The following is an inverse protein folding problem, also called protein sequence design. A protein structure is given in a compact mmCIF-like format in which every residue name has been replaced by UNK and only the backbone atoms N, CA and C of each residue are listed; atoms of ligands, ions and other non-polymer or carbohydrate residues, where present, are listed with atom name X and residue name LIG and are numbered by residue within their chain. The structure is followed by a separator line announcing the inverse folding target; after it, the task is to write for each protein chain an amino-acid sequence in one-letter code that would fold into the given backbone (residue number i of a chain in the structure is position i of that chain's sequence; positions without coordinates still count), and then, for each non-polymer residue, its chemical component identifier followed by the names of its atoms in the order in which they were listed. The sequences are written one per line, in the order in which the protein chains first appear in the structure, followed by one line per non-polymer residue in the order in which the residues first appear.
data_IF_080056627321
#
_entry.id   IF_080056627321
#
_cell.length_a   1.000
_cell.length_b   1.000
_cell.length_c   1.000
_cell.angle_alpha   90.00
_cell.angle_beta   90.00
_cell.angle_gamma   90.00
#
_symmetry.space_group_name_H-M   'P 1'
#
loop_
_entity.id
_entity.type
_entity.pdbx_description
1 polymer ?
#
# COMPACT_ATOMS: atom_id res chain seq x y z
N UNK A 1 -16.79 -67.48 -57.27
CA UNK A 1 -17.09 -66.73 -58.56
C UNK A 1 -17.21 -65.30 -58.76
N UNK A 2 -16.67 -64.59 -59.80
CA UNK A 2 -16.25 -63.63 -59.53
C UNK A 2 -16.37 -61.96 -59.64
N UNK A 3 -15.68 -60.84 -59.96
CA UNK A 3 -15.91 -59.29 -59.25
C UNK A 3 -16.56 -58.86 -59.80
N UNK A 4 -16.98 -57.86 -59.68
CA UNK A 4 -16.99 -56.34 -60.31
C UNK A 4 -17.23 -55.31 -59.89
N UNK A 5 -16.03 -54.58 -59.97
CA UNK A 5 -16.25 -53.12 -60.14
C UNK A 5 -16.96 -52.05 -60.29
N UNK A 6 -17.67 -50.98 -59.82
CA UNK A 6 -17.90 -49.90 -60.65
C UNK A 6 -17.33 -48.38 -60.12
N UNK A 7 -17.22 -47.85 -60.84
CA UNK A 7 -16.45 -46.58 -60.54
C UNK A 7 -17.29 -44.68 -60.73
N UNK A 8 -16.36 -44.37 -60.13
CA UNK A 8 -16.69 -42.72 -61.45
C UNK A 8 -17.61 -41.52 -59.98
N UNK A 9 -16.80 -40.36 -59.81
CA UNK A 9 -16.34 -39.01 -59.69
C UNK A 9 -17.49 -38.54 -58.84
N UNK A 10 -17.71 -37.93 -57.90
CA UNK A 10 -17.07 -36.19 -58.58
C UNK A 10 -16.75 -35.08 -57.35
N UNK A 11 -15.52 -34.73 -57.08
CA UNK A 11 -15.13 -33.69 -56.59
C UNK A 11 -16.23 -32.60 -57.17
N UNK A 12 -16.69 -31.61 -55.63
CA UNK A 12 -16.60 -30.45 -55.61
C UNK A 12 -16.20 -30.03 -53.84
N UNK A 13 -15.26 -29.43 -54.55
CA UNK A 13 -14.61 -28.46 -53.67
C UNK A 13 -15.36 -26.91 -53.30
N UNK A 14 -16.13 -26.82 -52.17
CA UNK A 14 -16.35 -25.63 -51.22
C UNK A 14 -15.79 -25.10 -50.23
N UNK A 15 -14.93 -24.09 -50.13
CA UNK A 15 -14.17 -24.15 -48.81
C UNK A 15 -15.14 -22.65 -48.51
N UNK A 16 -14.63 -22.95 -47.02
CA UNK A 16 -14.65 -22.20 -46.19
C UNK A 16 -14.80 -22.33 -44.60
N UNK A 17 -13.85 -21.65 -43.72
CA UNK A 17 -14.09 -21.55 -42.19
C UNK A 17 -14.24 -22.99 -41.17
N UNK A 18 -13.40 -23.08 -40.24
CA UNK A 18 -12.56 -22.75 -39.56
C UNK A 18 -12.23 -23.09 -38.40
N UNK A 19 -11.06 -23.48 -38.17
CA UNK A 19 -11.29 -24.42 -36.73
C UNK A 19 -11.52 -23.68 -35.28
N UNK A 20 -12.08 -24.22 -34.92
CA UNK A 20 -12.39 -23.13 -33.69
C UNK A 20 -11.77 -23.91 -32.50
N UNK A 21 -10.36 -23.50 -32.82
CA UNK A 21 -9.54 -24.09 -31.40
C UNK A 21 -10.26 -23.52 -30.28
N UNK A 22 -10.58 -24.48 -29.15
CA UNK A 22 -11.01 -24.03 -28.02
C UNK A 22 -10.28 -23.24 -27.09
N UNK A 23 -9.59 -22.23 -27.26
CA UNK A 23 -9.05 -21.39 -26.01
C UNK A 23 -9.29 -21.88 -24.77
N UNK A 24 -8.46 -22.52 -24.03
CA UNK A 24 -8.33 -22.38 -22.34
C UNK A 24 -8.14 -21.12 -21.89
N UNK A 25 -8.97 -20.46 -21.97
CA UNK A 25 -9.07 -18.59 -20.95
C UNK A 25 -8.06 -19.40 -19.85
N UNK A 26 -7.26 -18.88 -19.48
CA UNK A 26 -6.17 -18.72 -18.14
C UNK A 26 -7.28 -17.69 -17.34
N UNK A 27 -7.88 -18.69 -16.35
CA UNK A 27 -8.69 -17.53 -15.69
C UNK A 27 -7.24 -17.58 -14.28
N UNK A 28 -6.59 -16.89 -14.92
CA UNK A 28 -5.52 -16.73 -13.43
C UNK A 28 -4.31 -15.55 -13.52
N UNK A 29 -5.21 -14.73 -13.98
CA UNK A 29 -3.92 -13.69 -13.38
C UNK A 29 -4.66 -11.70 -13.39
N UNK A 30 -6.23 -11.77 -13.28
CA UNK A 30 -6.41 -10.62 -12.66
C UNK A 30 -6.14 -10.37 -11.10
N UNK A 31 -5.93 -11.37 -10.61
CA UNK A 31 -5.77 -10.47 -8.82
C UNK A 31 -4.51 -9.80 -8.18
N UNK A 32 -3.91 -8.77 -9.28
CA UNK A 32 -3.12 -8.01 -9.38
C UNK A 32 -3.35 -6.64 -9.96
N UNK A 33 -4.82 -6.75 -9.77
CA UNK A 33 -5.07 -4.62 -9.60
C UNK A 33 -4.44 -4.12 -8.86
N UNK A 34 -3.48 -3.78 -8.74
CA UNK A 34 -2.27 -3.24 -8.12
C UNK A 34 -2.96 -2.70 -6.81
N UNK A 35 -3.28 -3.40 -5.63
CA UNK A 35 -3.56 -2.81 -4.76
C UNK A 35 -2.50 -1.93 -3.71
N UNK A 36 -2.38 -0.98 -4.57
CA UNK A 36 -1.02 0.00 -4.29
C UNK A 36 -0.95 0.61 -2.39
N UNK A 37 -0.90 -0.03 -1.61
CA UNK A 37 -0.72 0.23 -0.48
C UNK A 37 -0.43 1.29 -0.01
N UNK A 38 -0.79 2.49 0.83
CA UNK A 38 -0.03 3.41 1.63
C UNK A 38 1.21 2.70 2.66
N UNK A 39 2.46 3.65 1.82
CA UNK A 39 3.74 3.24 2.99
C UNK A 39 4.78 4.34 3.31
N UNK A 40 5.52 4.38 4.22
CA UNK A 40 6.19 5.17 4.43
C UNK A 40 7.63 4.69 3.83
N UNK A 41 8.01 5.47 2.68
CA UNK A 41 9.07 5.03 1.83
C UNK A 41 10.52 5.37 2.43
N UNK A 42 10.93 6.24 3.23
CA UNK A 42 11.89 6.98 4.10
C UNK A 42 11.38 7.85 4.80
N UNK A 43 12.79 7.86 6.19
CA UNK A 43 12.86 8.34 7.53
C UNK A 43 13.68 9.10 7.54
N UNK A 44 14.08 10.42 8.40
CA UNK A 44 14.75 11.20 8.45
C UNK A 44 14.83 12.19 9.87
N UNK A 45 15.55 12.40 10.33
CA UNK A 45 15.59 12.66 11.59
C UNK A 45 16.78 14.11 11.90
N UNK A 46 16.22 14.53 12.85
CA UNK A 46 17.18 15.62 13.43
C UNK A 46 17.20 15.87 14.69
N UNK A 47 18.12 16.22 15.35
CA UNK A 47 17.35 17.03 17.26
C UNK A 47 18.51 16.38 18.17
N UNK A 48 18.13 16.75 19.16
CA UNK A 48 18.78 15.97 19.97
C UNK A 48 17.54 15.19 21.35
N UNK A 49 18.00 14.19 21.95
CA UNK A 49 17.32 13.29 22.80
C UNK A 49 16.21 14.10 23.28
N UNK A 50 15.11 13.67 22.99
CA UNK A 50 13.69 13.95 23.84
C UNK A 50 12.77 15.43 22.99
N UNK A 51 13.55 16.11 22.27
CA UNK A 51 13.43 17.18 21.69
C UNK A 51 13.69 16.78 19.99
N UNK A 52 13.54 15.10 18.82
CA UNK A 52 13.68 15.25 17.99
C UNK A 52 12.68 15.88 16.92
N UNK A 53 13.14 15.99 15.88
CA UNK A 53 12.23 16.47 14.30
C UNK A 53 12.76 15.18 13.46
N UNK A 54 11.55 14.64 13.46
CA UNK A 54 11.16 13.40 12.24
C UNK A 54 10.63 13.91 10.71
N UNK A 55 10.51 13.52 9.90
CA UNK A 55 10.59 13.80 8.31
C UNK A 55 10.33 12.50 7.94
N UNK A 56 8.69 12.15 7.52
CA UNK A 56 8.57 10.60 6.82
C UNK A 56 8.44 11.14 5.54
N UNK A 57 8.70 9.91 4.62
CA UNK A 57 8.51 10.39 3.32
C UNK A 57 7.34 8.98 3.19
N UNK A 58 6.22 9.38 2.31
CA UNK A 58 5.32 8.33 2.49
C UNK A 58 4.79 8.39 0.76
N UNK A 59 4.19 7.23 0.60
CA UNK A 59 3.71 7.00 -0.90
C UNK A 59 2.14 6.21 -0.55
N UNK A 60 1.24 6.84 -1.30
CA UNK A 60 0.15 6.65 -0.98
C UNK A 60 -1.03 6.66 -2.34
N UNK A 61 -2.24 5.79 -2.14
CA UNK A 61 -2.90 5.80 -3.32
C UNK A 61 -4.14 6.93 -3.24
N UNK A 62 -3.60 7.60 -2.93
CA UNK A 62 -4.14 9.23 -2.69
C UNK A 62 -5.15 9.10 -3.54
N UNK A 63 -6.55 9.85 -3.51
CA UNK A 63 -7.68 10.05 -4.80
C UNK A 63 -8.30 11.61 -4.66
N UNK A 64 -7.80 12.24 -3.49
CA UNK A 64 -9.05 13.69 -3.17
C UNK A 64 -8.94 13.16 -1.67
N UNK A 65 -9.66 13.86 -1.38
CA UNK A 65 -10.51 14.14 0.18
C UNK A 65 -10.99 12.70 0.58
N UNK A 66 -11.75 12.54 -0.58
CA UNK A 66 -12.43 10.60 -0.36
C UNK A 66 -11.54 9.46 0.18
N UNK A 67 -9.86 9.67 -0.56
CA UNK A 67 -9.14 8.89 0.03
C UNK A 67 -8.16 8.89 -0.11
N UNK A 68 -7.30 9.40 1.33
CA UNK A 68 -5.99 9.97 1.39
C UNK A 68 -5.34 9.38 2.87
N UNK A 69 -3.90 9.49 2.64
CA UNK A 69 -3.14 9.83 4.23
C UNK A 69 -3.47 10.66 5.17
N UNK A 70 -3.91 10.19 6.31
CA UNK A 70 -4.87 11.34 7.39
C UNK A 70 -4.07 11.59 8.59
N UNK A 71 -2.84 10.32 8.80
CA UNK A 71 -1.68 11.06 9.78
C UNK A 71 -0.57 9.84 9.81
N UNK A 72 0.43 10.00 9.56
CA UNK A 72 1.31 8.93 10.34
C UNK A 72 1.90 9.24 11.74
N UNK A 73 2.13 8.33 12.84
CA UNK A 73 2.54 8.15 13.96
C UNK A 73 3.69 6.90 13.87
N UNK A 74 3.97 7.53 15.37
CA UNK A 74 5.29 6.88 16.11
C UNK A 74 4.70 6.18 17.09
N UNK A 75 4.94 5.06 17.55
CA UNK A 75 4.44 3.90 19.06
C UNK A 75 5.60 3.18 19.77
N UNK A 76 5.58 3.00 20.45
CA UNK A 76 6.27 1.79 21.15
C UNK A 76 6.00 0.22 20.67
N UNK A 77 7.11 -0.72 21.22
CA UNK A 77 6.62 -1.81 20.74
C UNK A 77 5.33 -2.52 21.73
N UNK A 78 5.01 -1.98 22.47
CA UNK A 78 3.76 -2.28 22.65
C UNK A 78 2.30 -1.98 22.52
N UNK A 79 2.45 -0.64 21.61
CA UNK A 79 1.16 -0.28 20.96
C UNK A 79 0.77 0.92 21.79
N UNK A 80 1.65 1.84 22.68
CA UNK A 80 1.19 2.85 23.00
C UNK A 80 1.45 4.17 22.08
N UNK A 81 1.15 5.33 22.18
CA UNK A 81 1.37 6.30 21.08
C UNK A 81 2.03 7.57 21.89
N UNK A 82 3.41 7.31 20.86
CA UNK A 82 4.31 8.24 20.94
C UNK A 82 4.36 9.88 20.75
N UNK A 83 3.85 10.02 19.01
CA UNK A 83 3.29 10.76 18.82
C UNK A 83 2.20 10.35 17.20
N UNK A 84 1.87 11.63 17.10
CA UNK A 84 1.38 11.71 15.68
C UNK A 84 1.17 12.97 14.83
N UNK A 85 1.04 13.02 13.51
CA UNK A 85 1.25 14.16 12.73
C UNK A 85 0.19 14.46 11.62
N UNK A 86 -0.96 14.71 12.38
CA UNK A 86 -2.29 15.30 11.32
C UNK A 86 -1.87 15.25 10.27
N UNK A 87 -2.06 14.91 8.62
CA UNK A 87 -2.09 14.95 8.03
C UNK A 87 -3.72 15.74 7.22
N UNK A 88 -3.54 17.15 6.71
CA UNK A 88 -5.22 17.83 6.66
C UNK A 88 -5.34 17.91 5.29
N UNK A 89 -5.24 17.12 4.18
CA UNK A 89 -5.50 17.50 3.04
C UNK A 89 -4.97 16.19 2.15
N UNK A 90 -5.03 15.59 0.48
CA UNK A 90 -4.49 14.64 0.21
C UNK A 90 -3.79 15.18 -0.99
N UNK A 91 -2.19 14.74 -1.29
CA UNK A 91 -1.06 15.10 -2.24
C UNK A 91 -1.37 14.12 -2.70
N UNK A 92 -2.46 13.77 -3.85
CA UNK A 92 -2.54 13.32 -4.90
C UNK A 92 -1.68 13.66 -5.98
N UNK A 93 -1.01 14.68 -6.56
CA UNK A 93 -0.28 15.38 -7.48
C UNK A 93 1.16 15.28 -6.90
N UNK A 94 1.48 15.24 -5.39
CA UNK A 94 2.94 14.78 -4.28
C UNK A 94 3.23 13.52 -4.09
N UNK A 95 2.94 12.68 -5.04
CA UNK A 95 3.43 11.02 -4.64
C UNK A 95 5.13 10.85 -4.90
N UNK A 96 5.73 10.38 -4.06
CA UNK A 96 5.57 10.54 -2.59
C UNK A 96 5.93 12.05 -2.02
N UNK A 97 5.29 11.92 -1.14
CA UNK A 97 5.13 13.13 -0.36
C UNK A 97 5.81 13.00 0.76
N UNK A 98 7.23 14.18 1.64
CA UNK A 98 7.25 14.47 3.03
C UNK A 98 6.61 15.60 3.84
N UNK A 99 6.18 14.93 4.91
CA UNK A 99 6.13 15.88 6.44
C UNK A 99 6.42 15.32 7.87
N UNK A 100 6.99 16.39 7.86
CA UNK A 100 7.84 16.33 9.20
C UNK A 100 7.15 16.73 10.70
N UNK A 101 7.38 16.22 11.59
CA UNK A 101 7.21 16.55 12.95
C UNK A 101 8.36 16.82 14.39
N UNK A 102 7.57 17.72 15.07
CA UNK A 102 8.93 18.44 15.88
C UNK A 102 8.44 17.94 17.66
N UNK A 103 9.74 18.07 18.43
CA UNK A 103 9.17 18.30 19.72
C UNK A 103 8.90 16.75 20.26
N UNK A 104 9.43 15.55 19.77
CA UNK A 104 8.87 14.15 19.94
C UNK A 104 10.17 14.09 21.10
N UNK A 105 9.16 13.53 22.01
CA UNK A 105 9.69 13.01 23.26
C UNK A 105 10.38 11.63 22.93
N UNK A 106 11.16 11.12 22.34
CA UNK A 106 11.71 9.95 22.34
C UNK A 106 13.22 9.67 22.80
N UNK A 107 13.53 8.99 23.86
CA UNK A 107 15.09 8.45 23.62
C UNK A 107 16.02 8.03 22.70
N UNK A 108 17.35 8.26 22.14
CA UNK A 108 17.78 7.51 21.04
C UNK A 108 17.60 6.29 20.48
N UNK A 109 18.02 5.55 21.46
CA UNK A 109 17.93 4.24 21.73
C UNK A 109 16.52 3.22 21.68
N UNK A 110 14.97 4.09 22.16
CA UNK A 110 13.49 3.35 22.23
C UNK A 110 13.87 2.90 20.66
N UNK A 111 13.07 1.34 20.87
CA UNK A 111 13.11 1.13 19.39
C UNK A 111 11.20 1.38 19.27
N UNK A 112 10.72 1.76 18.19
CA UNK A 112 9.79 2.31 17.91
C UNK A 112 9.04 1.46 16.17
N UNK A 113 7.97 1.68 15.76
CA UNK A 113 7.23 1.74 15.23
C UNK A 113 7.05 3.21 14.38
N UNK A 114 6.85 3.13 12.99
CA UNK A 114 6.41 4.57 12.66
C UNK A 114 5.37 3.93 11.44
N UNK A 115 4.48 4.12 11.47
CA UNK A 115 3.47 3.42 10.48
C UNK A 115 2.56 4.81 9.80
N UNK A 116 1.68 4.75 8.52
CA UNK A 116 0.58 5.74 8.14
C UNK A 116 -0.45 4.85 8.29
N UNK A 117 -1.62 5.90 8.19
CA UNK A 117 -2.80 5.43 8.02
C UNK A 117 -3.83 6.20 7.09
N UNK A 118 -4.72 5.28 6.33
CA UNK A 118 -5.35 6.20 5.73
C UNK A 118 -6.98 6.33 6.17
N UNK A 119 -7.83 7.24 5.81
CA UNK A 119 -8.83 7.37 6.37
C UNK A 119 -10.17 6.64 5.95
N UNK A 120 -9.80 5.85 4.74
CA UNK A 120 -11.06 4.63 4.45
C UNK A 120 -10.56 3.20 4.56
N UNK A 121 -9.37 3.05 4.28
CA UNK A 121 -8.67 1.47 4.70
C UNK A 121 -7.95 1.61 6.09
N UNK A 122 -7.65 2.33 6.87
CA UNK A 122 -6.73 2.19 8.21
C UNK A 122 -5.44 2.33 8.16
N UNK A 123 -4.74 1.44 9.04
CA UNK A 123 -3.08 1.40 9.32
C UNK A 123 -2.60 0.35 8.15
N UNK A 124 -1.87 0.95 7.30
CA UNK A 124 -0.95 0.01 6.73
C UNK A 124 0.14 -1.09 7.39
N UNK A 125 0.10 -2.27 6.94
CA UNK A 125 1.06 -3.54 7.34
C UNK A 125 2.43 -2.89 6.86
N UNK A 126 2.90 -1.85 6.04
CA UNK A 126 4.15 -1.82 5.82
C UNK A 126 4.31 -0.71 6.79
N UNK A 127 5.41 -0.51 7.70
CA UNK A 127 6.00 0.15 8.66
C UNK A 127 7.45 -0.03 8.60
N UNK A 128 8.08 1.15 9.23
CA UNK A 128 9.33 1.38 9.24
C UNK A 128 9.40 0.88 11.04
N UNK A 129 10.45 0.33 10.98
CA UNK A 129 11.10 -0.16 12.75
C UNK A 129 12.28 0.48 13.07
N UNK A 130 13.08 0.89 14.15
CA UNK A 130 14.03 1.27 14.34
C UNK A 130 14.31 2.09 15.43
N UNK A 131 15.53 2.58 15.69
CA UNK A 131 15.59 3.53 16.71
C UNK A 131 16.48 4.91 15.94
N UNK A 132 16.53 5.83 16.65
CA UNK A 132 17.35 7.02 16.31
C UNK A 132 18.70 6.54 16.35
N UNK A 133 19.11 5.86 17.04
CA UNK A 133 20.99 5.77 17.17
C UNK A 133 21.36 4.83 15.88
N UNK A 134 20.45 3.81 15.47
CA UNK A 134 20.63 2.46 14.59
C UNK A 134 19.89 2.71 13.06
N UNK A 135 19.32 3.79 13.29
CA UNK A 135 17.77 4.41 12.12
C UNK A 135 16.80 3.22 11.52
N UNK A 136 16.30 3.31 10.82
CA UNK A 136 14.66 2.62 10.75
C UNK A 136 15.01 2.14 9.27
N UNK A 137 14.38 0.81 8.95
CA UNK A 137 14.56 -0.18 8.09
C UNK A 137 13.16 -0.90 8.05
N UNK A 138 12.65 -1.07 7.33
CA UNK A 138 11.24 -1.62 6.37
C UNK A 138 10.52 -2.72 7.33
N UNK A 139 9.95 -3.23 7.87
CA UNK A 139 9.25 -4.38 8.53
C UNK A 139 7.70 -3.96 8.75
N UNK A 140 7.24 -5.36 9.18
CA UNK A 140 5.95 -6.01 8.48
C UNK A 140 5.35 -5.88 10.52
N UNK A 141 3.90 -5.21 10.56
CA UNK A 141 3.00 -5.19 11.52
C UNK A 141 1.74 -5.03 11.18
N UNK A 142 1.01 -5.73 12.06
CA UNK A 142 -0.53 -6.10 11.71
C UNK A 142 -1.51 -4.75 11.85
N UNK A 143 -2.15 -4.60 10.18
CA UNK A 143 -2.85 -3.81 10.22
C UNK A 143 -3.43 -3.31 11.30
N UNK A 144 -4.03 -4.58 12.38
CA UNK A 144 -4.85 -4.25 13.22
C UNK A 144 -4.27 -3.94 14.77
N UNK A 145 -2.68 -4.27 14.78
CA UNK A 145 -1.94 -4.05 15.83
C UNK A 145 -2.48 -2.51 16.58
N UNK A 146 -2.37 -1.89 18.04
CA UNK A 146 -3.29 -1.25 18.33
C UNK A 146 -3.86 -0.39 17.56
N UNK A 147 -5.31 -0.70 17.39
CA UNK A 147 -6.59 0.14 16.50
C UNK A 147 -6.80 0.88 17.30
N UNK A 148 -7.19 0.54 18.64
CA UNK A 148 -7.63 1.61 19.59
C UNK A 148 -7.23 2.81 19.22
N UNK A 149 -5.89 3.22 18.95
CA UNK A 149 -5.22 4.29 18.64
C UNK A 149 -6.25 4.83 17.31
N UNK A 150 -6.96 4.39 16.37
CA UNK A 150 -8.01 5.41 15.48
C UNK A 150 -9.02 6.37 16.35
N UNK A 151 -9.08 5.83 17.61
CA UNK A 151 -9.48 6.64 18.50
C UNK A 151 -9.47 7.48 19.79
N UNK A 152 -8.17 7.44 19.15
CA UNK A 152 -7.24 8.47 20.57
C UNK A 152 -7.13 9.76 19.51
N UNK A 153 -7.27 10.89 20.83
CA UNK A 153 -6.45 12.18 20.27
C UNK A 153 -5.19 12.07 20.13
N UNK A 154 -4.68 13.57 19.24
CA UNK A 154 -5.09 14.07 18.22
C UNK A 154 -5.84 12.99 16.76
N UNK A 155 -7.20 14.02 16.43
CA UNK A 155 -7.90 13.24 15.09
C UNK A 155 -7.88 14.27 14.26
N UNK A 156 -7.74 14.10 12.95
CA UNK A 156 -8.07 14.81 11.96
C UNK A 156 -9.59 15.50 11.94
N UNK A 157 -9.42 16.74 11.47
CA UNK A 157 -11.24 17.55 12.16
C UNK A 157 -11.68 17.69 10.47
N UNK A 158 -11.33 16.96 9.54
CA UNK A 158 -12.04 16.99 8.52
C UNK A 158 -10.25 16.92 7.35
N UNK A 159 -10.74 16.84 6.21
CA UNK A 159 -10.15 17.00 4.43
C UNK A 159 -10.31 18.78 4.16
N UNK A 160 -8.78 19.64 3.85
CA UNK A 160 -9.13 20.25 3.12
C UNK A 160 -8.23 20.55 1.89
N UNK A 161 -9.08 20.80 0.71
CA UNK A 161 -8.73 20.71 -0.52
C UNK A 161 -7.73 19.46 -1.36
#
# INVERSE_FOLDING_TARGET
MKPLVFTILSFWFLCCSTDKEKMLADESDSASILNFEAKITDVSFSGEPNAYTISTTISSPDTGCDQYADWWEILDLEGNLIYRRILTHSHVEEQPFTRSGSKITLASSTEVYIRVHMNTTGYSSAVQKGTIETGFSAAELSATFANDLENQQPLPTGCAF
#
